data_IF_627728400821
#
_entry.id   IF_627728400821
#
_cell.length_a   1.000
_cell.length_b   1.000
_cell.length_c   1.000
_cell.angle_alpha   90.00
_cell.angle_beta   90.00
_cell.angle_gamma   90.00
#
_symmetry.space_group_name_H-M   'P 1'
#
loop_
_entity.id
_entity.type
_entity.pdbx_description
1 polymer ?
#
# COMPACT_ATOMS: atom_id res chain seq x y z
N UNK A 1 -0.96 -3.17 -4.18
CA UNK A 1 -2.32 -2.70 -4.86
C UNK A 1 -2.16 -1.32 -5.87
N UNK A 2 -1.91 -1.12 -6.80
CA UNK A 2 -1.54 0.25 -7.15
C UNK A 2 -3.13 0.79 -7.53
N UNK A 3 -3.28 1.79 -6.84
CA UNK A 3 -4.50 3.00 -7.70
C UNK A 3 -4.60 3.09 -9.37
N UNK A 4 -4.92 2.27 -9.87
CA UNK A 4 -5.32 2.87 -11.09
C UNK A 4 -6.91 3.57 -11.31
N UNK A 5 -6.72 4.91 -10.50
CA UNK A 5 -7.68 5.85 -11.49
C UNK A 5 -7.78 6.16 -12.85
N UNK A 6 -8.25 5.58 -13.58
CA UNK A 6 -7.89 6.22 -14.85
C UNK A 6 -8.88 6.92 -15.60
N UNK A 7 -9.60 8.03 -14.97
CA UNK A 7 -10.44 8.88 -15.43
C UNK A 7 -10.47 10.13 -14.38
N UNK A 8 -9.43 10.50 -13.51
CA UNK A 8 -10.02 11.71 -13.21
C UNK A 8 -8.83 12.46 -14.07
N UNK A 9 -8.72 14.43 -13.75
CA UNK A 9 -7.82 14.97 -14.04
C UNK A 9 -5.88 15.08 -13.59
N UNK A 10 -6.70 14.67 -11.87
CA UNK A 10 -5.54 14.87 -11.49
C UNK A 10 -4.74 12.90 -11.37
N UNK A 11 -5.17 12.17 -12.17
CA UNK A 11 -4.69 11.43 -12.52
C UNK A 11 -4.09 11.09 -13.64
N UNK A 12 -4.12 12.07 -14.82
CA UNK A 12 -3.48 12.54 -15.94
C UNK A 12 -2.38 13.40 -15.53
N UNK A 13 -2.56 14.20 -14.97
CA UNK A 13 -1.47 15.17 -14.26
C UNK A 13 -0.35 14.31 -13.49
N UNK A 14 -0.65 13.27 -12.61
CA UNK A 14 0.29 12.56 -11.90
C UNK A 14 1.12 11.89 -12.45
N UNK A 15 0.18 11.07 -13.59
CA UNK A 15 0.68 10.00 -15.06
C UNK A 15 1.96 11.44 -15.91
N UNK A 16 1.78 12.61 -16.49
CA UNK A 16 2.45 13.35 -16.86
C UNK A 16 4.01 13.93 -15.89
N UNK A 17 3.52 13.74 -14.54
CA UNK A 17 4.52 13.87 -13.36
C UNK A 17 5.60 12.88 -13.60
N UNK A 18 5.10 11.97 -13.65
CA UNK A 18 5.53 10.52 -13.58
C UNK A 18 6.75 10.01 -14.66
N UNK A 19 6.32 10.89 -15.95
CA UNK A 19 7.10 10.78 -17.39
C UNK A 19 8.17 11.51 -17.16
N UNK A 20 8.13 12.71 -16.73
CA UNK A 20 9.38 13.42 -16.59
C UNK A 20 9.83 13.57 -14.97
N UNK A 21 9.78 12.16 -14.36
CA UNK A 21 10.42 12.27 -13.19
C UNK A 21 10.28 12.90 -11.97
N UNK A 22 9.21 13.84 -11.97
CA UNK A 22 9.36 14.84 -10.80
C UNK A 22 8.41 14.39 -10.08
N UNK A 23 7.50 13.51 -9.78
CA UNK A 23 7.03 12.61 -8.87
C UNK A 23 7.83 11.56 -8.16
N UNK A 24 7.97 11.62 -6.88
CA UNK A 24 9.09 10.55 -6.01
C UNK A 24 7.72 9.89 -5.51
N UNK A 25 6.51 10.59 -5.11
CA UNK A 25 5.46 9.32 -4.69
C UNK A 25 4.03 9.73 -5.15
N UNK A 26 2.88 9.06 -5.12
CA UNK A 26 1.75 9.00 -5.60
C UNK A 26 0.38 9.21 -4.32
N UNK A 27 0.18 10.74 -4.15
CA UNK A 27 -0.62 11.41 -3.33
C UNK A 27 -2.28 11.30 -3.40
N UNK A 28 -2.69 11.17 -5.00
CA UNK A 28 -3.52 10.55 -5.66
C UNK A 28 -4.90 9.86 -4.50
N UNK A 29 -4.85 8.70 -4.01
CA UNK A 29 -5.54 7.98 -2.91
C UNK A 29 -5.44 8.88 -1.55
N UNK A 30 -4.29 9.50 -1.39
CA UNK A 30 -4.76 9.81 0.10
C UNK A 30 -5.28 11.53 -0.29
N UNK A 31 -5.63 11.88 -1.26
CA UNK A 31 -6.10 13.00 -1.42
C UNK A 31 -7.68 12.69 -1.44
N UNK A 32 -8.21 11.50 -2.33
CA UNK A 32 -9.36 11.43 -2.30
C UNK A 32 -9.75 10.13 -0.93
N UNK A 33 -9.15 10.05 -0.01
CA UNK A 33 -9.20 9.14 1.06
C UNK A 33 -9.76 10.47 2.20
N UNK A 34 -9.08 11.83 2.02
CA UNK A 34 -9.05 13.20 3.04
C UNK A 34 -11.04 13.42 2.22
N UNK A 35 -10.96 13.18 1.09
CA UNK A 35 -13.02 13.81 0.58
C UNK A 35 -13.75 13.04 1.31
N UNK A 36 -13.37 11.67 1.64
CA UNK A 36 -14.31 10.58 2.09
C UNK A 36 -14.45 10.26 3.10
N UNK A 37 -13.16 10.39 3.92
CA UNK A 37 -13.05 10.20 4.95
C UNK A 37 -14.20 11.04 5.96
N UNK A 38 -14.97 10.89 6.78
CA UNK A 38 -16.09 10.71 7.83
C UNK A 38 -15.55 12.73 8.56
N UNK A 39 -16.07 13.35 8.83
CA UNK A 39 -15.89 14.08 9.88
C UNK A 39 -15.41 13.79 11.23
N UNK A 40 -14.20 14.31 12.20
CA UNK A 40 -13.93 13.41 13.16
C UNK A 40 -13.21 12.21 12.97
N UNK A 41 -12.81 11.89 11.81
CA UNK A 41 -12.82 9.90 11.33
C UNK A 41 -11.08 10.06 11.34
N UNK A 42 -10.13 8.86 10.91
CA UNK A 42 -9.19 8.23 11.05
C UNK A 42 -8.55 8.29 9.45
N UNK A 43 -7.45 8.92 9.50
CA UNK A 43 -6.64 8.50 8.36
C UNK A 43 -5.66 7.75 8.25
N UNK A 44 -5.62 6.18 8.21
CA UNK A 44 -4.80 5.44 8.28
C UNK A 44 -3.56 5.27 7.31
N UNK A 45 -2.87 5.82 7.19
CA UNK A 45 -1.23 6.03 5.89
C UNK A 45 -0.43 4.80 6.44
N UNK A 46 -0.59 3.06 6.26
CA UNK A 46 0.26 2.38 6.28
C UNK A 46 1.26 2.23 4.88
N UNK A 47 2.00 2.22 4.67
CA UNK A 47 3.18 2.32 3.45
C UNK A 47 4.85 2.95 3.62
N UNK A 48 5.22 3.76 2.78
CA UNK A 48 6.59 3.69 2.50
C UNK A 48 6.13 5.55 1.37
N UNK A 49 6.23 6.57 1.99
CA UNK A 49 6.33 7.78 1.46
C UNK A 49 7.84 8.52 1.60
N UNK A 50 8.55 8.38 0.47
CA UNK A 50 10.06 9.10 0.71
C UNK A 50 10.21 9.97 -0.03
N UNK A 51 9.35 10.75 -0.09
CA UNK A 51 9.77 11.84 -1.00
C UNK A 51 8.33 13.15 -0.48
N UNK A 52 8.83 14.41 -1.56
CA UNK A 52 7.59 15.32 -1.52
C UNK A 52 6.32 15.06 -1.95
N UNK A 53 4.96 15.45 -1.31
CA UNK A 53 3.99 14.97 -2.15
C UNK A 53 3.39 16.49 -2.24
N UNK A 54 2.80 16.50 -3.17
CA UNK A 54 1.96 18.05 -3.22
C UNK A 54 0.37 17.96 -3.06
N UNK A 55 -0.05 19.07 -3.79
CA UNK A 55 -1.74 19.54 -3.59
C UNK A 55 -2.62 18.55 -2.63
N UNK A 56 -1.91 17.93 -1.35
CA UNK A 56 -2.63 17.96 -0.19
C UNK A 56 -3.98 19.03 -0.08
N UNK A 57 -5.02 18.26 0.06
CA UNK A 57 -5.91 19.20 0.31
C UNK A 57 -6.65 19.67 1.62
N UNK A 58 -5.60 19.97 2.48
CA UNK A 58 -5.51 20.41 3.75
C UNK A 58 -6.66 20.73 4.46
N UNK A 59 -6.96 22.01 3.88
CA UNK A 59 -8.22 22.60 4.62
C UNK A 59 -9.39 21.66 4.79
N UNK A 60 -9.55 20.45 3.84
CA UNK A 60 -10.38 19.79 3.79
C UNK A 60 -10.14 18.67 5.22
N UNK A 61 -8.79 18.31 5.11
CA UNK A 61 -8.40 17.58 6.54
C UNK A 61 -9.24 18.59 7.70
N UNK A 62 -8.43 19.88 7.77
CA UNK A 62 -8.55 20.76 9.09
C UNK A 62 -10.24 20.89 9.82
N UNK A 63 -11.38 21.14 8.21
CA UNK A 63 -12.22 20.98 8.58
C UNK A 63 -13.03 20.16 9.09
N UNK A 64 -12.51 18.77 8.73
CA UNK A 64 -13.54 17.53 8.97
C UNK A 64 -12.36 16.97 10.34
N UNK A 65 -11.51 17.86 10.94
CA UNK A 65 -10.81 17.34 12.20
C UNK A 65 -10.29 15.52 11.93
N UNK A 66 -10.23 15.90 10.48
CA UNK A 66 -9.31 14.20 10.76
C UNK A 66 -8.20 14.17 11.82
N UNK A 67 -8.22 12.87 12.30
CA UNK A 67 -6.81 12.76 12.90
C UNK A 67 -6.23 11.58 12.01
N UNK A 68 -4.52 12.01 12.02
CA UNK A 68 -3.63 11.24 11.19
C UNK A 68 -2.64 9.91 11.64
N UNK A 69 -3.49 8.63 11.33
CA UNK A 69 -2.22 7.74 11.96
C UNK A 69 -1.11 7.48 10.65
N UNK A 70 0.12 7.54 10.85
CA UNK A 70 1.15 6.81 9.45
C UNK A 70 2.12 6.34 9.65
N UNK A 71 3.01 6.00 9.11
CA UNK A 71 4.28 5.16 9.27
C UNK A 71 4.35 3.59 8.26
N UNK A 72 5.72 3.09 8.90
CA UNK A 72 5.96 2.29 8.36
C UNK A 72 5.20 0.63 9.08
N UNK A 73 4.85 -0.24 8.89
CA UNK A 73 4.29 -1.41 10.16
C UNK A 73 5.29 -1.62 11.36
N UNK A 74 4.26 -1.25 12.09
CA UNK A 74 5.08 -1.71 13.33
C UNK A 74 5.20 -2.86 13.81
N UNK A 75 6.09 -3.68 12.89
CA UNK A 75 6.70 -5.26 13.40
C UNK A 75 6.48 -5.81 14.43
N UNK A 76 7.82 -5.28 14.57
CA UNK A 76 8.13 -5.10 16.53
C UNK A 76 7.30 -5.40 17.65
N UNK A 77 6.14 -4.35 17.06
CA UNK A 77 5.50 -4.03 17.78
C UNK A 77 3.77 -4.74 17.79
N UNK A 78 4.22 -6.14 16.99
CA UNK A 78 2.70 -6.89 16.80
C UNK A 78 2.83 -8.64 16.01
N UNK A 79 4.64 -8.34 15.97
CA UNK A 79 4.70 -10.29 15.59
C UNK A 79 4.56 -10.36 16.71
N UNK A 80 4.28 -10.82 18.13
CA UNK A 80 4.35 -11.78 19.05
C UNK A 80 2.55 -12.17 19.26
N UNK A 81 2.06 -11.01 19.34
CA UNK A 81 0.98 -11.50 19.15
C UNK A 81 0.31 -11.34 18.03
N UNK A 82 0.60 -11.61 16.54
CA UNK A 82 -0.15 -12.18 15.55
C UNK A 82 0.48 -13.11 15.76
N UNK A 83 1.85 -13.57 15.82
CA UNK A 83 2.18 -14.85 16.30
C UNK A 83 1.05 -15.85 16.93
N UNK A 84 0.69 -15.68 17.99
CA UNK A 84 -0.20 -16.08 18.75
C UNK A 84 -1.09 -16.39 18.43
N UNK A 85 -1.88 -15.15 17.73
CA UNK A 85 -2.72 -15.83 16.87
C UNK A 85 -3.15 -16.64 15.95
N UNK A 86 -1.77 -16.82 15.04
CA UNK A 86 -2.18 -17.92 14.21
C UNK A 86 -1.85 -19.40 15.13
N UNK A 87 -1.19 -19.39 16.05
CA UNK A 87 -0.49 -20.43 16.82
C UNK A 87 -2.29 -21.12 17.44
N UNK A 88 -3.14 -19.85 17.83
CA UNK A 88 -3.69 -20.14 18.39
C UNK A 88 -5.28 -20.67 17.50
N UNK A 89 -5.19 -20.53 16.16
CA UNK A 89 -5.97 -21.10 14.77
C UNK A 89 -7.37 -19.43 14.69
N UNK A 90 -6.57 -18.44 15.67
CA UNK A 90 -7.87 -17.51 15.45
C UNK A 90 -7.48 -16.61 13.78
N UNK A 91 -6.33 -17.07 13.41
CA UNK A 91 -5.72 -16.51 12.14
C UNK A 91 -5.28 -17.36 11.43
N UNK A 92 -6.18 -17.62 10.11
CA UNK A 92 -4.84 -18.18 9.46
C UNK A 92 -4.02 -17.69 7.76
N UNK A 93 -3.16 -17.03 7.68
CA UNK A 93 -2.49 -16.28 6.57
C UNK A 93 -2.34 -16.88 5.69
N UNK A 94 -2.03 -18.32 5.26
CA UNK A 94 -1.95 -19.29 4.40
C UNK A 94 -3.04 -18.88 2.98
N UNK A 95 -3.83 -17.73 2.87
CA UNK A 95 -4.99 -17.44 1.67
C UNK A 95 -3.65 -16.19 0.84
N UNK A 96 -2.66 -15.70 1.57
CA UNK A 96 -1.91 -14.66 1.10
C UNK A 96 -1.15 -15.57 -0.32
N UNK A 97 -0.46 -16.47 0.02
CA UNK A 97 0.33 -17.14 -0.53
C UNK A 97 -0.34 -17.84 -1.46
N UNK A 98 -0.04 -16.99 -2.79
CA UNK A 98 -0.07 -17.90 -3.82
C UNK A 98 0.62 -18.42 -4.64
N UNK A 99 1.83 -18.76 -4.61
CA UNK A 99 2.85 -19.66 -4.75
C UNK A 99 3.79 -20.15 -3.76
N UNK A 100 4.62 -21.06 -4.42
CA UNK A 100 5.63 -21.87 -3.80
C UNK A 100 6.67 -22.51 -4.65
N UNK A 101 7.84 -21.95 -4.63
CA UNK A 101 8.27 -22.41 -5.65
C UNK A 101 9.78 -22.98 -4.90
N UNK A 102 10.67 -23.11 -5.75
CA UNK A 102 12.00 -23.59 -4.87
C UNK A 102 12.82 -22.47 -5.03
N UNK A 103 13.88 -22.27 -4.04
CA UNK A 103 14.83 -21.20 -4.15
C UNK A 103 15.47 -20.97 -5.43
N UNK A 104 15.57 -21.73 -5.99
CA UNK A 104 16.33 -21.77 -7.84
C UNK A 104 15.56 -20.77 -8.54
N UNK A 105 13.99 -20.95 -8.53
CA UNK A 105 13.15 -20.03 -9.08
C UNK A 105 13.40 -18.78 -8.58
N UNK A 106 13.39 -18.32 -7.88
CA UNK A 106 13.54 -17.19 -7.52
C UNK A 106 13.61 -15.83 -8.44
N UNK A 107 14.54 -15.77 -9.29
CA UNK A 107 14.41 -14.68 -9.99
C UNK A 107 13.19 -14.48 -11.20
N UNK A 108 12.55 -15.81 -11.78
CA UNK A 108 11.21 -16.20 -12.61
C UNK A 108 10.22 -15.28 -11.67
N UNK A 109 10.04 -15.91 -10.34
CA UNK A 109 9.38 -15.39 -9.78
C UNK A 109 9.20 -13.29 -9.42
N UNK A 110 10.27 -13.18 -9.30
CA UNK A 110 10.20 -11.43 -9.19
C UNK A 110 10.38 -11.20 -10.34
N UNK A 111 10.23 -11.62 -11.84
CA UNK A 111 9.37 -11.21 -12.78
C UNK A 111 8.09 -11.23 -12.58
N UNK A 112 7.53 -12.83 -12.77
CA UNK A 112 6.25 -12.69 -12.47
C UNK A 112 5.55 -11.72 -11.64
N UNK A 113 6.13 -11.36 -10.72
CA UNK A 113 5.43 -10.44 -9.20
C UNK A 113 6.06 -8.94 -10.13
N UNK A 114 6.43 -8.65 -10.73
CA UNK A 114 7.03 -7.40 -10.99
C UNK A 114 5.63 -6.51 -12.28
N UNK A 115 5.31 -8.02 -13.31
CA UNK A 115 4.74 -7.79 -13.86
C UNK A 115 2.87 -7.84 -14.00
N UNK A 116 2.55 -7.83 -12.56
CA UNK A 116 1.96 -8.46 -12.41
C UNK A 116 1.46 -9.88 -12.91
N UNK A 117 2.04 -10.69 -13.26
CA UNK A 117 1.22 -11.82 -13.62
C UNK A 117 0.96 -13.02 -12.91
N UNK A 118 -0.21 -13.36 -13.18
CA UNK A 118 -0.52 -14.86 -12.83
C UNK A 118 -1.45 -14.62 -11.22
N UNK A 119 -2.06 -13.51 -11.10
CA UNK A 119 -2.22 -12.92 -10.02
C UNK A 119 -1.10 -13.28 -8.73
N UNK A 120 0.11 -12.92 -9.17
CA UNK A 120 1.05 -13.72 -7.95
C UNK A 120 0.62 -12.30 -6.84
N UNK A 121 0.98 -12.24 -5.70
CA UNK A 121 1.06 -11.76 -4.60
C UNK A 121 1.66 -12.17 -3.33
N UNK A 122 2.13 -13.25 -3.10
CA UNK A 122 3.10 -13.71 -2.34
C UNK A 122 3.63 -15.10 -2.70
N UNK A 123 4.68 -15.13 -2.77
CA UNK A 123 5.33 -15.70 -3.03
C UNK A 123 6.37 -16.52 -2.03
N UNK A 124 6.82 -18.12 -1.66
CA UNK A 124 7.52 -18.77 -0.50
C UNK A 124 8.43 -19.34 -1.19
N UNK A 125 9.87 -19.71 -1.11
CA UNK A 125 10.84 -19.89 -1.41
C UNK A 125 11.16 -20.85 -0.18
N UNK A 126 11.19 -22.25 -1.42
CA UNK A 126 12.00 -23.32 0.08
C UNK A 126 13.24 -23.41 -0.71
N UNK A 127 14.00 -23.70 0.22
CA UNK A 127 15.52 -24.02 -0.13
C UNK A 127 15.53 -25.40 -1.10
#
# INVERSE_FOLDING_TARGET
MESHATRSFDGIYDRIKRAVMLETDRPHVLREMIYVCRPAGVLSVPGVYGGLIDKIPFGAAMNKGLTWRMGETHVNRWSDDLLKRIEEGQIDPSFVITHRMKLEDGPQMYETFRDKEDGCIKVVLKP
#
